data_IF_922483224309
#
_entry.id   IF_922483224309
#
_cell.length_a   1.000
_cell.length_b   1.000
_cell.length_c   1.000
_cell.angle_alpha   90.00
_cell.angle_beta   90.00
_cell.angle_gamma   90.00
#
_symmetry.space_group_name_H-M   'P 1'
#
loop_
_entity.id
_entity.type
_entity.pdbx_description
1 polymer ?
#
# COMPACT_ATOMS: atom_id res chain seq x y z
N UNK A 1 4.67 7.13 -12.96
CA UNK A 1 4.47 6.35 -11.82
C UNK A 1 3.71 5.00 -12.70
N UNK A 2 4.14 3.95 -12.58
CA UNK A 2 3.76 2.63 -12.70
C UNK A 2 2.67 2.91 -12.17
N UNK A 3 0.97 2.04 -12.57
CA UNK A 3 0.19 1.97 -11.40
C UNK A 3 0.09 0.59 -10.87
N UNK A 4 -0.31 0.72 -9.83
CA UNK A 4 -0.29 -0.75 -9.23
C UNK A 4 -0.93 -2.03 -10.02
N UNK A 5 -0.26 -2.82 -10.12
CA UNK A 5 -1.02 -3.98 -10.83
C UNK A 5 -1.08 -4.95 -9.79
N UNK A 6 -2.72 -5.63 -10.39
CA UNK A 6 -3.57 -6.90 -9.75
C UNK A 6 -3.29 -8.04 -10.35
N UNK A 7 -3.12 -9.07 -9.92
CA UNK A 7 -2.89 -10.46 -10.15
C UNK A 7 -3.28 -11.38 -9.12
N UNK A 8 -4.09 -12.82 -9.99
CA UNK A 8 -4.53 -13.71 -9.30
C UNK A 8 -3.80 -14.51 -8.44
N UNK A 9 -2.23 -14.27 -8.28
CA UNK A 9 -1.29 -15.17 -7.75
C UNK A 9 -0.47 -13.79 -7.64
N UNK A 10 0.79 -14.34 -6.43
CA UNK A 10 1.91 -13.34 -6.28
C UNK A 10 3.07 -13.48 -7.00
N UNK A 11 2.93 -11.72 -8.05
CA UNK A 11 4.43 -12.53 -9.13
C UNK A 11 5.33 -11.31 -8.36
N UNK A 12 6.49 -12.08 -7.95
CA UNK A 12 7.83 -11.02 -7.41
C UNK A 12 8.31 -10.24 -8.38
N UNK A 13 8.13 -8.48 -8.17
CA UNK A 13 8.87 -7.83 -9.26
C UNK A 13 9.82 -6.71 -8.49
N UNK A 14 10.57 -5.86 -8.79
CA UNK A 14 11.35 -4.87 -8.97
C UNK A 14 9.97 -3.96 -7.25
N UNK A 15 10.41 -3.87 -6.21
CA UNK A 15 9.37 -2.85 -5.48
C UNK A 15 9.15 -1.74 -5.61
N UNK A 16 8.11 -1.58 -5.68
CA UNK A 16 7.30 0.25 -6.12
C UNK A 16 7.56 0.27 -4.42
N UNK A 17 8.36 2.12 -4.89
CA UNK A 17 8.22 2.91 -3.41
C UNK A 17 7.14 3.28 -3.07
N UNK A 18 6.59 2.83 -1.87
CA UNK A 18 5.25 3.75 -1.30
C UNK A 18 5.60 5.07 -0.34
N UNK A 19 5.16 5.76 0.30
CA UNK A 19 5.34 6.27 1.13
C UNK A 19 4.12 5.60 2.86
N UNK A 20 4.60 5.58 3.50
CA UNK A 20 4.84 4.69 4.99
C UNK A 20 3.40 4.77 5.61
N UNK A 21 2.64 5.89 5.11
CA UNK A 21 1.59 7.03 6.18
C UNK A 21 0.45 6.48 4.75
N UNK A 22 0.14 5.87 3.57
CA UNK A 22 -0.84 5.68 2.70
C UNK A 22 -0.10 4.61 1.74
N UNK A 23 -1.73 3.90 1.11
CA UNK A 23 -1.50 3.38 0.16
C UNK A 23 -1.58 4.00 -1.00
N UNK A 24 -0.39 3.82 -1.38
CA UNK A 24 -0.80 4.41 -3.15
C UNK A 24 -1.91 4.37 -3.82
N UNK A 25 -2.59 5.00 -4.47
CA UNK A 25 -3.88 5.06 -5.30
C UNK A 25 -3.95 4.18 -5.98
N UNK A 26 -5.05 2.94 -6.57
CA UNK A 26 -5.15 1.80 -7.57
C UNK A 26 -6.14 1.85 -8.03
N UNK A 27 -6.94 1.14 -9.08
CA UNK A 27 -7.71 0.96 -9.66
C UNK A 27 -7.30 -0.05 -10.78
N UNK A 28 -7.76 -1.50 -10.54
CA UNK A 28 -8.10 -2.34 -11.32
C UNK A 28 -9.47 -3.44 -11.99
N UNK A 29 -9.20 -3.80 -12.81
CA UNK A 29 -10.71 -4.85 -13.26
C UNK A 29 -10.59 -6.39 -13.42
N UNK A 30 -11.53 -7.05 -12.76
CA UNK A 30 -11.76 -8.55 -13.29
C UNK A 30 -13.03 -8.51 -14.41
N UNK A 31 -12.55 -10.12 -14.75
CA UNK A 31 -14.31 -10.34 -15.60
C UNK A 31 -15.50 -11.32 -13.97
N UNK A 32 -14.88 -10.84 -12.61
CA UNK A 32 -15.62 -11.48 -11.85
C UNK A 32 -16.75 -10.50 -11.54
N UNK A 33 -17.45 -10.74 -10.70
CA UNK A 33 -19.01 -10.06 -10.61
C UNK A 33 -18.51 -10.12 -8.61
N UNK A 34 -18.33 -8.93 -8.07
CA UNK A 34 -17.95 -9.17 -6.95
C UNK A 34 -19.33 -9.55 -5.98
N UNK A 35 -19.17 -10.21 -4.76
CA UNK A 35 -19.97 -11.14 -4.30
C UNK A 35 -19.63 -11.66 -2.69
N UNK A 36 -19.71 -10.34 -1.97
CA UNK A 36 -19.94 -10.21 -0.37
C UNK A 36 -19.05 -9.31 0.11
N UNK A 37 -18.52 -9.48 0.91
CA UNK A 37 -17.30 -8.55 1.77
C UNK A 37 -15.69 -8.29 1.20
N UNK A 38 -15.45 -7.43 0.71
CA UNK A 38 -13.84 -7.11 0.39
C UNK A 38 -12.91 -6.78 1.67
N UNK A 39 -12.15 -8.09 1.40
CA UNK A 39 -11.04 -7.96 2.69
C UNK A 39 -9.62 -7.59 2.54
N UNK A 40 -9.15 -6.24 2.58
CA UNK A 40 -7.68 -6.26 2.16
C UNK A 40 -6.34 -6.99 3.68
N UNK A 41 -5.96 -7.37 2.78
CA UNK A 41 -4.30 -7.63 3.87
C UNK A 41 -3.24 -7.70 3.14
N UNK A 42 -2.55 -7.15 3.99
CA UNK A 42 -1.11 -6.51 3.73
C UNK A 42 -0.29 -8.32 3.86
N UNK A 43 0.49 -8.71 2.98
CA UNK A 43 1.06 -9.68 2.75
C UNK A 43 3.12 -9.99 3.21
N UNK A 44 3.59 -9.69 4.11
CA UNK A 44 4.96 -9.81 3.91
C UNK A 44 5.65 -10.83 3.17
N UNK A 45 7.47 -10.24 2.94
CA UNK A 45 8.03 -11.40 2.40
C UNK A 45 8.15 -12.81 3.05
N UNK A 46 7.99 -12.99 4.06
CA UNK A 46 7.92 -14.09 4.74
C UNK A 46 6.33 -15.13 4.24
N UNK A 47 5.04 -14.18 4.12
CA UNK A 47 3.94 -15.05 4.34
C UNK A 47 3.11 -14.87 5.15
N UNK A 48 3.42 -13.70 5.83
CA UNK A 48 2.55 -12.94 7.34
C UNK A 48 1.55 -12.01 6.65
N UNK A 49 -0.02 -12.21 7.26
CA UNK A 49 -0.49 -11.49 6.84
C UNK A 49 -1.12 -10.80 8.12
N UNK A 50 -1.44 -9.66 8.14
CA UNK A 50 -1.76 -8.35 8.76
C UNK A 50 -2.91 -7.63 8.09
N UNK A 51 -3.96 -8.08 8.95
CA UNK A 51 -5.30 -7.14 8.29
C UNK A 51 -4.80 -5.84 8.02
N UNK A 52 -5.68 -5.22 6.75
CA UNK A 52 -5.62 -3.52 6.66
C UNK A 52 -6.91 -3.02 6.46
N UNK A 53 -6.49 -1.69 7.15
CA UNK A 53 -8.36 -1.14 6.93
C UNK A 53 -8.74 -0.52 6.09
N UNK A 54 -8.10 -0.55 4.60
CA UNK A 54 -8.62 1.01 3.97
C UNK A 54 -9.83 0.25 3.44
N UNK A 55 -10.23 1.36 2.67
CA UNK A 55 -11.85 1.02 1.87
C UNK A 55 -11.25 1.20 0.20
N UNK A 56 -11.54 -0.25 -0.16
CA UNK A 56 -11.79 -0.50 -1.62
C UNK A 56 -13.29 -0.34 -2.24
N UNK A 57 -13.08 0.69 -2.64
CA UNK A 57 -14.49 0.81 -3.23
C UNK A 57 -14.57 -0.65 -4.83
N UNK A 58 -16.20 -0.55 -5.11
CA UNK A 58 -16.07 -1.67 -6.37
C UNK A 58 -17.38 -1.22 -7.09
N UNK A 59 -17.65 -0.95 -8.50
CA UNK A 59 -18.48 -0.60 -9.49
C UNK A 59 -18.50 -1.48 -10.71
N UNK A 60 -19.76 -2.19 -10.64
CA UNK A 60 -19.83 -3.10 -11.82
C UNK A 60 -20.31 -2.29 -13.23
N UNK A 61 -19.80 -2.58 -14.06
CA UNK A 61 -19.69 -1.90 -15.55
C UNK A 61 -19.63 -3.00 -16.49
N UNK A 62 -20.39 -3.08 -17.53
CA UNK A 62 -20.54 -4.02 -18.48
C UNK A 62 -19.96 -5.39 -18.12
N UNK A 63 -20.58 -5.88 -17.31
CA UNK A 63 -20.55 -7.46 -16.59
C UNK A 63 -19.10 -7.50 -15.98
N UNK A 64 -17.98 -6.05 -15.87
CA UNK A 64 -16.65 -6.54 -15.26
C UNK A 64 -16.94 -5.51 -13.93
N UNK A 65 -16.17 -6.11 -12.47
CA UNK A 65 -15.87 -5.24 -11.67
C UNK A 65 -14.49 -4.51 -12.12
N UNK A 66 -15.02 -3.03 -11.28
CA UNK A 66 -13.69 -2.25 -11.26
C UNK A 66 -13.82 -1.97 -9.53
N UNK A 67 -12.42 -2.27 -9.04
CA UNK A 67 -11.72 -1.73 -7.80
C UNK A 67 -11.17 -0.28 -7.75
N UNK A 68 -11.24 0.17 -6.60
CA UNK A 68 -10.48 1.34 -6.81
C UNK A 68 -10.35 2.10 -5.29
N UNK A 69 -9.29 2.48 -5.04
CA UNK A 69 -8.66 3.03 -3.74
C UNK A 69 -8.37 4.41 -4.00
N UNK A 70 -8.67 5.52 -3.17
CA UNK A 70 -8.16 6.77 -3.43
C UNK A 70 -7.01 6.96 -2.85
N UNK A 71 -5.79 6.42 -2.10
CA UNK A 71 -5.09 6.81 -0.99
C UNK A 71 -4.88 7.17 -0.17
N UNK A 72 -6.26 6.99 0.85
CA UNK A 72 -6.70 7.61 2.11
C UNK A 72 -5.35 7.05 2.52
N UNK A 73 -5.07 8.22 4.09
CA UNK A 73 -4.17 7.79 4.77
C UNK A 73 -4.30 6.87 5.77
N UNK A 74 -3.46 5.77 6.30
CA UNK A 74 -3.01 4.84 7.13
C UNK A 74 -2.61 5.10 8.56
N UNK A 75 -3.55 4.54 9.40
CA UNK A 75 -2.64 4.82 10.78
C UNK A 75 -3.18 2.84 11.49
N UNK A 76 -2.16 2.17 12.11
CA UNK A 76 -1.28 2.35 12.38
C UNK A 76 -0.21 2.58 10.98
N UNK A 77 1.24 3.49 11.25
CA UNK A 77 2.04 4.18 10.01
C UNK A 77 2.74 2.39 9.55
N UNK A 78 2.71 1.81 7.60
CA UNK A 78 3.59 0.54 7.72
C UNK A 78 5.19 0.24 8.36
N UNK A 79 5.10 -0.72 8.63
CA UNK A 79 7.11 -0.85 9.45
C UNK A 79 7.17 -0.51 8.07
N UNK A 80 8.71 -0.82 8.13
CA UNK A 80 9.76 -1.25 6.48
C UNK A 80 9.50 -2.73 6.46
N UNK A 81 9.61 -2.80 5.13
CA UNK A 81 9.30 -4.81 4.88
C UNK A 81 8.31 -4.63 3.34
N UNK A 82 9.18 -5.56 2.29
CA UNK A 82 8.64 -5.74 1.68
C UNK A 82 7.09 -6.57 1.78
N UNK A 83 6.06 -5.92 1.01
CA UNK A 83 4.67 -6.26 1.40
C UNK A 83 4.11 -6.48 -0.14
N UNK A 84 3.13 -7.00 -0.38
CA UNK A 84 1.72 -7.21 -1.11
C UNK A 84 0.36 -7.10 -0.52
N UNK A 85 -0.25 -6.00 -1.47
CA UNK A 85 -1.20 -6.10 -0.87
C UNK A 85 -2.51 -7.23 -1.58
N UNK A 86 -2.89 -7.99 -0.72
CA UNK A 86 -3.91 -9.27 -1.25
C UNK A 86 -5.45 -8.97 -0.58
N UNK A 87 -6.08 -8.70 -1.97
CA UNK A 87 -7.74 -8.39 -1.41
C UNK A 87 -8.34 -9.69 -1.98
N UNK A 88 -9.59 -10.00 -1.10
CA UNK A 88 -10.51 -11.04 -0.98
C UNK A 88 -11.57 -10.62 -1.17
N UNK A 89 -12.35 -11.24 -2.31
CA UNK A 89 -13.47 -10.72 -2.89
C UNK A 89 -14.76 -11.67 -3.33
N UNK A 90 -15.17 -12.12 -1.81
CA UNK A 90 -15.92 -13.70 -1.91
C UNK A 90 -14.37 -14.88 -1.82
N UNK A 91 -14.80 -15.92 -3.37
CA UNK A 91 -14.02 -16.52 -3.22
C UNK A 91 -12.86 -16.27 -4.36
N UNK A 92 -12.95 -15.18 -4.70
CA UNK A 92 -11.32 -14.46 -5.55
C UNK A 92 -10.56 -13.65 -4.72
N UNK A 93 -9.21 -13.78 -5.49
CA UNK A 93 -8.09 -13.84 -4.24
C UNK A 93 -6.60 -12.91 -5.49
N UNK A 94 -6.82 -11.61 -5.27
CA UNK A 94 -5.56 -10.67 -5.87
C UNK A 94 -4.97 -10.03 -5.13
N UNK A 95 -3.74 -10.54 -6.05
CA UNK A 95 -2.35 -9.55 -4.85
C UNK A 95 -1.76 -8.29 -6.13
N UNK A 96 -1.48 -7.44 -5.20
CA UNK A 96 -0.48 -6.57 -6.18
C UNK A 96 1.06 -6.48 -6.54
N UNK A 97 1.77 -5.96 -7.38
CA UNK A 97 3.41 -6.12 -7.51
C UNK A 97 3.47 -5.74 -5.85
N UNK A 98 4.64 -6.05 -5.45
CA UNK A 98 5.83 -5.75 -4.40
C UNK A 98 5.70 -4.36 -4.45
N UNK A 99 5.66 -4.00 -2.90
CA UNK A 99 6.22 -2.21 -2.25
C UNK A 99 7.16 -2.49 -1.26
N UNK A 100 7.35 -1.11 -1.06
CA UNK A 100 8.21 -1.26 -0.16
C UNK A 100 7.81 0.23 0.70
N UNK A 101 7.29 0.31 1.68
CA UNK A 101 7.25 1.56 2.65
C UNK A 101 8.52 2.11 2.21
N UNK A 102 8.78 3.66 1.78
CA UNK A 102 9.76 4.59 2.35
C UNK A 102 10.40 4.23 3.53
N UNK A 103 11.49 3.72 3.98
CA UNK A 103 11.66 3.67 5.18
C UNK A 103 13.40 3.94 5.17
N UNK A 104 13.52 5.10 5.89
CA UNK A 104 14.52 5.69 5.55
C UNK A 104 15.91 5.94 4.39
N UNK A 105 14.75 6.31 3.40
CA UNK A 105 16.06 7.02 1.98
C UNK A 105 17.00 7.78 2.98
N UNK A 106 18.36 6.95 3.03
CA UNK A 106 19.59 7.82 3.57
C UNK A 106 19.86 9.11 2.84
N UNK A 107 19.71 8.84 1.63
CA UNK A 107 20.28 9.65 0.24
C UNK A 107 19.38 10.57 -0.05
N UNK A 108 18.45 11.57 0.42
CA UNK A 108 18.25 13.02 -0.30
C UNK A 108 19.79 13.48 0.07
N UNK A 109 20.27 13.82 -0.58
CA UNK A 109 21.52 14.40 -0.47
C UNK A 109 21.54 16.33 -0.57
N UNK A 110 20.59 16.35 0.66
CA UNK A 110 20.78 17.73 1.54
C UNK A 110 22.13 17.80 2.69
N UNK A 111 22.66 16.93 2.93
CA UNK A 111 23.24 16.95 3.78
C UNK A 111 22.92 16.85 5.50
N UNK A 112 21.57 16.30 5.44
CA UNK A 112 20.96 16.72 6.54
C UNK A 112 20.89 14.95 7.11
N UNK A 113 21.41 14.46 8.03
CA UNK A 113 20.95 12.94 8.64
C UNK A 113 19.19 12.94 8.63
N UNK A 114 18.88 11.94 7.63
CA UNK A 114 17.43 12.26 8.32
C UNK A 114 17.15 11.00 9.33
N UNK A 115 16.55 11.61 10.71
CA UNK A 115 16.30 10.78 11.60
C UNK A 115 14.92 10.36 11.31
N UNK A 116 15.02 9.26 11.84
CA UNK A 116 13.71 8.35 11.58
C UNK A 116 12.70 7.81 12.80
N UNK A 117 11.56 7.30 12.48
CA UNK A 117 11.07 7.13 13.66
C UNK A 117 11.00 5.89 13.69
N UNK A 118 10.09 5.06 14.70
CA UNK A 118 10.33 3.40 15.12
C UNK A 118 10.21 2.64 14.18
N UNK A 119 9.52 3.05 13.10
CA UNK A 119 8.81 2.58 12.18
C UNK A 119 9.74 2.75 11.05
N UNK A 120 11.34 3.99 10.76
CA UNK A 120 11.72 4.27 9.86
C UNK A 120 10.94 4.93 8.59
N UNK A 121 9.95 6.02 9.35
CA UNK A 121 9.16 6.91 8.60
C UNK A 121 10.15 8.31 8.83
N UNK A 122 10.18 9.28 7.92
CA UNK A 122 11.03 10.49 7.91
C UNK A 122 10.13 11.22 8.02
N UNK A 123 9.76 12.59 8.75
CA UNK A 123 9.07 13.66 8.31
C UNK A 123 9.77 14.65 9.49
N UNK A 124 10.31 15.75 9.24
CA UNK A 124 10.91 16.88 9.93
C UNK A 124 10.88 18.31 9.87
N UNK A 125 10.54 19.76 10.56
CA UNK A 125 10.76 21.22 10.08
C UNK A 125 11.79 21.68 10.33
N UNK A 126 12.09 23.15 9.54
CA UNK A 126 13.49 23.38 9.98
C UNK A 126 14.07 23.59 10.70
N UNK A 127 13.30 22.87 12.00
CA UNK A 127 13.99 23.80 13.41
C UNK A 127 14.03 21.93 14.27
N UNK A 128 14.19 20.91 13.40
CA UNK A 128 14.16 19.95 13.69
C UNK A 128 13.37 19.14 14.28
N UNK A 129 12.14 19.33 14.62
CA UNK A 129 11.16 18.84 14.94
C UNK A 129 10.40 17.91 14.17
N UNK A 130 9.81 16.82 14.92
CA UNK A 130 9.34 16.07 14.20
C UNK A 130 7.42 16.28 13.26
N UNK A 131 7.70 16.70 11.82
CA UNK A 131 6.63 17.05 11.42
C UNK A 131 5.25 15.80 11.07
N UNK A 132 4.70 15.86 12.35
CA UNK A 132 3.23 15.15 12.25
C UNK A 132 2.43 16.28 11.18
N UNK A 133 2.28 15.82 9.91
CA UNK A 133 1.27 15.94 9.20
C UNK A 133 0.11 15.41 9.44
N UNK A 134 -1.01 16.33 10.28
CA UNK A 134 -2.06 15.16 10.52
C UNK A 134 -2.58 15.38 9.29
N UNK A 135 -3.09 14.06 8.41
CA UNK A 135 -3.95 13.98 7.63
C UNK A 135 -5.33 14.94 7.52
#
# INVERSE_FOLDING_TARGET
MTPFKFTEQIIDTTPLIAPCDRILPFMFRTDNVTSGSIVVTMVDSDGAETALSITVSTGVIDGKTYYWHRGECLYPFLTCGKYYLKIVDGANTYYSVPFMPECGISDIPDGNEPLRDANGCVMRDADGDILYEPC
#
